data_IF_049275525337
#
_entry.id   IF_049275525337
#
_cell.length_a   1.000
_cell.length_b   1.000
_cell.length_c   1.000
_cell.angle_alpha   90.00
_cell.angle_beta   90.00
_cell.angle_gamma   90.00
#
_symmetry.space_group_name_H-M   'P 1'
#
loop_
_entity.id
_entity.type
_entity.pdbx_description
1 polymer ?
#
# COMPACT_ATOMS: atom_id res chain seq x y z
N UNK A 1 13.72 -20.98 -9.81
CA UNK A 1 13.84 -19.56 -9.41
C UNK A 1 13.61 -18.15 -9.96
N UNK A 2 13.24 -17.95 -11.51
CA UNK A 2 12.90 -17.41 -11.96
C UNK A 2 11.65 -17.49 -12.21
N UNK A 3 10.80 -18.89 -12.16
CA UNK A 3 9.09 -18.33 -12.08
C UNK A 3 8.86 -17.90 -10.65
N UNK A 4 9.62 -18.51 -9.50
CA UNK A 4 8.87 -18.19 -8.39
C UNK A 4 9.50 -16.61 -8.07
N UNK A 5 9.72 -15.73 -8.93
CA UNK A 5 10.25 -14.28 -8.62
C UNK A 5 9.51 -13.56 -9.41
N UNK A 6 9.06 -14.23 -10.66
CA UNK A 6 8.10 -13.93 -11.80
C UNK A 6 6.94 -13.77 -10.78
N UNK A 7 6.59 -14.56 -9.91
CA UNK A 7 5.74 -14.86 -8.80
C UNK A 7 5.16 -14.00 -8.07
N UNK A 8 6.47 -13.69 -7.36
CA UNK A 8 6.87 -12.54 -6.51
C UNK A 8 6.50 -11.16 -6.88
N UNK A 9 6.67 -10.74 -8.61
CA UNK A 9 6.24 -9.48 -8.91
C UNK A 9 4.94 -9.34 -9.14
N UNK A 10 4.05 -10.54 -9.63
CA UNK A 10 2.36 -10.57 -9.84
C UNK A 10 1.88 -10.41 -8.27
N UNK A 11 2.52 -11.17 -7.15
CA UNK A 11 1.68 -10.75 -6.17
C UNK A 11 2.22 -9.90 -5.34
N UNK A 12 3.46 -8.80 -5.96
CA UNK A 12 4.22 -7.58 -4.95
C UNK A 12 3.10 -6.85 -5.93
N UNK A 13 2.46 -6.81 -7.62
CA UNK A 13 1.29 -5.56 -7.69
C UNK A 13 0.15 -6.20 -7.25
N UNK A 14 -0.50 -7.32 -7.44
CA UNK A 14 -1.28 -7.69 -6.54
C UNK A 14 -1.84 -6.96 -4.94
N UNK A 15 -0.99 -6.97 -4.33
CA UNK A 15 -0.93 -6.14 -2.88
C UNK A 15 -1.33 -4.83 -2.81
N UNK A 16 -0.28 -4.03 -4.36
CA UNK A 16 0.05 -2.55 -4.47
C UNK A 16 -1.38 -2.31 -4.82
N UNK A 17 -2.22 -3.19 -5.71
CA UNK A 17 -3.51 -2.70 -6.17
C UNK A 17 -4.51 -2.61 -4.88
N UNK A 18 -4.77 -3.78 -3.92
CA UNK A 18 -5.22 -3.42 -3.04
C UNK A 18 -5.32 -2.53 -1.73
N UNK A 19 -3.43 -1.67 -1.85
CA UNK A 19 -3.32 -0.89 -0.97
C UNK A 19 -3.76 0.64 -2.20
N UNK A 20 -3.30 0.57 -3.28
CA UNK A 20 -3.98 1.68 -4.22
C UNK A 20 -5.82 1.95 -3.89
N UNK A 21 -6.74 0.87 -4.49
CA UNK A 21 -7.91 1.03 -3.91
C UNK A 21 -8.13 1.01 -2.16
N UNK A 22 -7.84 0.64 -1.26
CA UNK A 22 -7.61 1.12 0.24
C UNK A 22 -7.50 3.11 0.13
N UNK A 23 -6.37 3.10 -0.59
CA UNK A 23 -6.37 4.70 -0.34
C UNK A 23 -7.25 5.61 -1.21
N UNK A 24 -7.88 4.73 -2.56
CA UNK A 24 -9.38 5.93 -2.31
C UNK A 24 -10.26 5.37 -2.12
N UNK A 25 -10.40 4.69 -1.58
CA UNK A 25 -11.81 4.28 -0.42
C UNK A 25 -11.92 5.27 0.89
N UNK A 26 -10.17 5.33 1.14
CA UNK A 26 -9.98 6.66 2.29
C UNK A 26 -9.77 8.53 1.59
N UNK A 27 -10.03 8.16 0.42
CA UNK A 27 -9.19 9.91 -0.50
C UNK A 27 -10.55 11.22 -0.04
N UNK A 28 -11.24 10.86 0.49
CA UNK A 28 -12.71 11.55 1.27
C UNK A 28 -11.66 12.06 1.91
N UNK A 29 -10.67 12.13 2.93
CA UNK A 29 -10.31 12.87 3.57
C UNK A 29 -8.60 12.08 3.93
N UNK A 30 -7.40 12.87 2.91
CA UNK A 30 -6.22 12.68 2.56
C UNK A 30 -5.36 12.33 3.78
N UNK A 31 -5.76 12.53 5.03
CA UNK A 31 -4.96 12.57 5.89
C UNK A 31 -5.52 11.12 6.66
N UNK A 32 -6.80 10.30 6.39
CA UNK A 32 -7.26 9.30 7.18
C UNK A 32 -6.34 8.07 6.39
N UNK A 33 -6.34 8.53 4.73
CA UNK A 33 -5.32 7.57 3.69
C UNK A 33 -4.03 7.49 4.21
N UNK A 34 -3.52 8.82 4.46
CA UNK A 34 -1.81 8.85 4.76
C UNK A 34 -1.81 7.87 6.02
N UNK A 35 -2.73 8.16 6.91
CA UNK A 35 -2.58 7.68 8.07
C UNK A 35 -2.97 5.92 8.01
N UNK A 36 -3.47 5.89 7.48
CA UNK A 36 -3.73 4.10 7.28
C UNK A 36 -2.33 3.57 6.40
N UNK A 37 -1.89 4.32 5.49
CA UNK A 37 -0.98 3.85 4.43
C UNK A 37 0.68 3.27 5.37
N UNK A 38 0.69 5.00 5.94
CA UNK A 38 2.06 4.95 7.11
C UNK A 38 1.66 4.13 8.04
N UNK A 39 0.97 4.12 9.21
CA UNK A 39 0.84 2.78 10.23
C UNK A 39 0.93 1.36 9.65
N UNK A 40 -0.24 1.06 8.27
CA UNK A 40 -0.36 -0.08 8.01
C UNK A 40 1.70 -1.06 7.95
N UNK A 41 2.28 0.27 6.76
CA UNK A 41 3.68 -0.11 6.85
C UNK A 41 4.93 0.07 8.04
N UNK A 42 4.71 0.72 9.03
CA UNK A 42 4.71 0.86 10.14
C UNK A 42 4.60 -0.36 11.39
N UNK A 43 3.23 -0.76 11.28
CA UNK A 43 3.21 -2.07 11.89
C UNK A 43 3.85 -3.84 11.32
N UNK A 44 4.16 -3.47 10.45
CA UNK A 44 4.52 -4.46 10.13
C UNK A 44 6.02 -4.73 10.64
N UNK A 45 6.98 -3.78 11.37
CA UNK A 45 8.09 -3.83 12.53
C UNK A 45 9.38 -4.76 11.20
N UNK A 46 8.93 -4.83 9.83
CA UNK A 46 9.82 -4.99 8.84
C UNK A 46 10.77 -4.11 8.10
N UNK A 47 11.87 -4.85 7.90
CA UNK A 47 12.92 -3.20 7.32
C UNK A 47 12.05 -2.56 6.07
N UNK A 48 11.97 -1.48 6.31
CA UNK A 48 11.83 -0.40 5.60
C UNK A 48 12.82 -0.01 4.07
N UNK A 49 14.24 -0.46 4.38
CA UNK A 49 14.65 -0.46 3.53
C UNK A 49 14.48 -2.00 2.55
N UNK A 50 13.95 -2.96 3.02
CA UNK A 50 13.63 -3.87 2.62
C UNK A 50 12.78 -3.71 1.09
N UNK A 51 13.52 -4.66 0.08
CA UNK A 51 12.94 -4.27 -1.30
C UNK A 51 11.27 -4.68 -1.43
N UNK A 52 10.83 -4.70 -0.78
CA UNK A 52 8.96 -5.41 -0.92
C UNK A 52 8.76 -3.87 -0.39
N UNK A 53 9.05 -3.53 0.58
CA UNK A 53 8.42 -2.72 1.09
C UNK A 53 8.42 -1.02 0.76
N UNK A 54 9.90 -1.11 0.15
CA UNK A 54 10.12 -0.20 -0.25
C UNK A 54 9.16 0.21 -1.82
N UNK A 55 9.01 -1.00 -2.31
CA UNK A 55 8.26 -0.61 -3.58
C UNK A 55 6.92 -0.27 -3.16
N UNK A 56 6.26 -0.96 -2.23
CA UNK A 56 4.97 -1.15 -2.00
C UNK A 56 5.09 1.00 -1.31
N UNK A 57 5.92 1.48 -0.77
CA UNK A 57 6.61 3.15 -0.61
C UNK A 57 6.15 3.62 -1.36
N UNK A 58 6.75 3.42 -2.83
CA UNK A 58 6.40 4.18 -4.03
C UNK A 58 5.60 3.98 -4.56
N UNK A 59 4.77 3.01 -4.65
CA UNK A 59 2.96 2.21 -5.34
C UNK A 59 2.51 3.74 -4.51
N UNK A 60 2.56 3.65 -3.38
CA UNK A 60 1.84 4.59 -2.15
C UNK A 60 1.73 6.06 -2.65
N UNK A 61 3.32 6.38 -2.93
CA UNK A 61 3.43 7.93 -3.17
C UNK A 61 2.65 8.49 -5.18
N UNK A 62 3.35 7.39 -5.80
CA UNK A 62 3.50 7.33 -7.09
C UNK A 62 1.67 7.47 -7.04
N UNK A 63 0.47 6.33 -6.51
CA UNK A 63 -1.25 6.38 -6.49
C UNK A 63 -1.96 7.80 -5.90
N UNK A 64 -0.86 8.71 -5.01
CA UNK A 64 -0.92 9.81 -4.52
C UNK A 64 -1.09 10.72 -5.59
N UNK A 65 0.33 10.91 -5.64
CA UNK A 65 0.67 12.21 -6.64
C UNK A 65 -0.02 12.13 -8.03
N UNK A 66 -0.24 11.03 -8.64
CA UNK A 66 -1.21 11.21 -9.86
C UNK A 66 -2.56 10.82 -9.92
N UNK A 67 -3.18 10.46 -8.87
CA UNK A 67 -4.77 9.85 -8.85
C UNK A 67 -5.35 10.63 -7.48
N UNK A 68 -5.01 10.82 -6.84
CA UNK A 68 -5.35 11.43 -5.46
C UNK A 68 -5.35 12.95 -5.13
N UNK A 69 -4.12 13.50 -5.56
CA UNK A 69 -3.98 14.99 -5.13
C UNK A 69 -4.14 15.87 -6.32
N UNK A 70 -4.77 15.32 -7.62
CA UNK A 70 -5.06 16.53 -8.68
C UNK A 70 -6.78 16.46 -8.50
N UNK A 71 -7.26 15.36 -7.55
CA UNK A 71 -8.71 15.48 -7.89
C UNK A 71 -9.73 16.21 -7.11
N UNK A 72 -8.75 17.74 -6.19
CA UNK A 72 -9.26 18.90 -5.08
C UNK A 72 -10.85 18.31 -4.58
N UNK A 73 -10.99 17.36 -4.36
CA UNK A 73 -12.31 16.87 -3.31
C UNK A 73 -12.42 17.52 -2.28
N UNK A 74 -13.39 18.36 -1.76
CA UNK A 74 -13.80 19.30 -1.09
C UNK A 74 -13.61 18.86 0.10
N UNK A 75 -12.45 19.01 0.51
CA UNK A 75 -11.45 18.42 2.03
C UNK A 75 -12.52 19.09 3.06
N UNK A 76 -12.99 18.40 4.33
CA UNK A 76 -13.86 18.05 5.45
C UNK A 76 -12.33 18.86 6.16
N UNK A 77 -11.87 19.84 6.60
CA UNK A 77 -11.12 19.97 7.41
C UNK A 77 -11.29 19.89 8.86
N UNK A 78 -10.45 18.97 9.93
CA UNK A 78 -11.00 18.49 10.89
C UNK A 78 -11.81 17.07 10.64
N UNK A 79 -12.11 16.60 9.37
CA UNK A 79 -12.94 15.39 9.37
C UNK A 79 -11.81 14.27 9.39
N UNK A 80 -12.72 12.84 9.52
CA UNK A 80 -11.99 11.51 9.43
C UNK A 80 -12.91 11.13 8.25
N UNK A 81 -12.10 10.15 7.55
CA UNK A 81 -13.24 9.51 6.25
C UNK A 81 -13.62 9.24 6.66
N UNK A 82 -15.02 8.82 6.13
CA UNK A 82 -16.19 7.62 6.13
C UNK A 82 -15.98 6.54 6.74
N UNK A 83 -14.97 5.95 5.61
CA UNK A 83 -14.50 4.56 5.61
C UNK A 83 -13.69 4.53 6.15
N UNK A 84 -12.85 5.09 7.89
CA UNK A 84 -11.98 5.15 8.29
C UNK A 84 -12.23 3.59 9.30
N UNK A 85 -13.43 3.77 9.87
CA UNK A 85 -13.76 2.92 10.88
C UNK A 85 -13.73 1.76 10.34
N UNK A 86 -13.81 1.33 9.25
CA UNK A 86 -14.07 0.14 7.76
C UNK A 86 -12.77 -0.37 8.10
N UNK A 87 -12.06 1.14 7.28
CA UNK A 87 -10.94 0.27 6.90
C UNK A 87 -9.68 -0.32 8.09
N UNK A 88 -10.35 0.33 9.31
CA UNK A 88 -9.39 -0.06 10.77
C UNK A 88 -9.69 -1.49 10.96
N UNK A 89 -10.68 -2.16 10.75
CA UNK A 89 -10.65 -3.40 10.58
C UNK A 89 -10.33 -4.36 9.70
N UNK A 90 -9.66 -3.86 8.30
CA UNK A 90 -8.97 -4.51 7.60
C UNK A 90 -7.54 -4.79 7.69
N UNK A 91 -6.86 -3.69 8.47
CA UNK A 91 -5.50 -3.19 8.67
C UNK A 91 -4.82 -4.49 9.15
N UNK A 92 -5.15 -5.33 9.90
CA UNK A 92 -4.39 -6.37 9.98
C UNK A 92 -4.27 -7.56 9.39
N UNK A 93 -5.50 -7.36 7.77
CA UNK A 93 -4.86 -8.18 7.00
C UNK A 93 -3.98 -8.20 5.93
N UNK A 94 -3.70 -6.64 5.69
CA UNK A 94 -3.01 -5.59 5.19
C UNK A 94 -1.73 -5.81 5.61
N UNK A 95 -1.43 -5.83 7.07
CA UNK A 95 0.34 -5.87 8.01
C UNK A 95 0.66 -7.66 7.59
N UNK A 96 -0.47 -8.63 7.60
CA UNK A 96 0.02 -10.18 7.53
C UNK A 96 0.31 -10.10 6.14
N UNK A 97 -0.19 -9.69 5.21
CA UNK A 97 0.06 -9.61 3.69
C UNK A 97 1.43 -9.15 3.14
N UNK A 98 1.69 -7.67 3.67
CA UNK A 98 2.68 -7.22 3.63
C UNK A 98 4.07 -7.80 4.49
N UNK A 99 3.71 -8.59 5.50
CA UNK A 99 4.93 -9.26 6.01
C UNK A 99 5.17 -10.40 5.22
N UNK A 100 3.79 -11.15 4.53
CA UNK A 100 3.86 -12.60 3.81
C UNK A 100 5.21 -12.47 2.66
N UNK A 101 4.78 -11.17 1.69
CA UNK A 101 5.57 -10.45 0.63
C UNK A 101 6.63 -10.60 0.99
N UNK A 102 6.84 -9.45 2.13
CA UNK A 102 8.38 -9.50 2.34
C UNK A 102 9.20 -10.49 2.93
N UNK A 103 8.54 -11.48 3.38
CA UNK A 103 9.42 -12.62 3.81
C UNK A 103 9.79 -14.02 2.24
N UNK A 104 8.68 -13.57 1.64
CA UNK A 104 8.92 -14.47 0.17
C UNK A 104 9.65 -13.17 -0.75
N UNK A 105 9.98 -12.56 -0.76
CA UNK A 105 11.02 -11.44 -1.37
C UNK A 105 12.18 -11.79 -0.57
N UNK A 106 12.38 -11.32 0.27
CA UNK A 106 13.55 -11.62 0.99
C UNK A 106 14.73 -13.08 0.72
N UNK A 107 13.62 -13.76 1.05
CA UNK A 107 14.37 -15.22 0.57
C UNK A 107 14.68 -15.41 -0.79
N UNK A 108 13.73 -14.96 -2.11
CA UNK A 108 13.98 -15.00 -3.35
C UNK A 108 15.21 -14.18 -3.77
N UNK A 109 15.45 -12.99 -2.46
CA UNK A 109 16.73 -11.81 -2.55
C UNK A 109 18.07 -12.92 -2.36
N UNK A 110 18.47 -13.29 -1.52
CA UNK A 110 19.43 -14.17 -0.76
C UNK A 110 19.89 -15.47 -1.88
N UNK A 111 19.00 -15.60 -2.96
CA UNK A 111 18.91 -16.78 -4.05
C UNK A 111 18.41 -18.15 -3.70
N UNK A 112 17.50 -18.55 -2.13
CA UNK A 112 16.73 -19.46 -1.84
C UNK A 112 15.77 -19.52 -2.56
N UNK A 113 14.93 -21.11 -2.64
CA UNK A 113 13.67 -20.98 -2.97
C UNK A 113 12.64 -20.88 -1.76
N UNK A 114 11.74 -20.43 -2.41
CA UNK A 114 10.64 -20.49 -1.32
C UNK A 114 9.52 -21.52 -1.32
N UNK A 115 9.40 -22.11 -0.37
CA UNK A 115 8.16 -23.51 -0.06
C UNK A 115 6.98 -23.56 -1.00
N UNK A 116 6.43 -23.53 -1.46
CA UNK A 116 4.92 -24.15 -2.12
C UNK A 116 3.98 -23.80 -1.04
N UNK A 117 4.03 -23.99 0.20
CA UNK A 117 2.57 -23.75 1.04
C UNK A 117 3.19 -22.36 1.88
N UNK A 118 4.16 -21.50 1.53
CA UNK A 118 4.25 -20.14 2.01
C UNK A 118 3.59 -19.08 0.56
N UNK A 119 3.48 -19.55 -0.61
CA UNK A 119 3.08 -18.95 -1.84
C UNK A 119 1.33 -19.34 -1.25
N UNK A 120 1.03 -20.63 -1.01
CA UNK A 120 -0.69 -21.02 -0.53
C UNK A 120 -0.88 -19.84 0.31
N UNK A 121 -0.53 -20.08 1.62
CA UNK A 121 -0.42 -19.43 2.57
C UNK A 121 -0.83 -17.67 2.15
N UNK A 122 0.37 -17.17 1.70
CA UNK A 122 0.13 -15.51 1.20
C UNK A 122 -0.78 -15.68 0.68
N UNK A 123 -1.88 -16.68 -0.75
CA UNK A 123 -2.76 -16.24 -1.82
C UNK A 123 -3.84 -16.47 -0.92
N UNK A 124 -4.13 -17.10 0.32
CA UNK A 124 -4.86 -17.10 1.45
C UNK A 124 -5.38 -15.46 2.02
N UNK A 125 -4.18 -15.16 2.16
CA UNK A 125 -3.98 -13.67 3.29
C UNK A 125 -4.12 -12.80 1.38
N UNK A 126 -3.83 -12.48 0.82
CA UNK A 126 -4.53 -11.65 -0.72
C UNK A 126 -6.03 -11.98 -1.02
N UNK A 127 -6.54 -12.92 -0.69
CA UNK A 127 -8.35 -13.63 -0.57
C UNK A 127 -8.68 -13.15 0.43
N UNK A 128 -8.34 -12.64 1.57
CA UNK A 128 -8.94 -12.19 2.49
C UNK A 128 -9.44 -10.25 2.38
N UNK A 129 -7.94 -9.94 1.84
CA UNK A 129 -7.64 -8.73 1.31
C UNK A 129 -8.74 -8.75 0.43
N UNK A 130 -8.76 -9.13 -0.98
CA UNK A 130 -9.88 -9.42 -2.15
C UNK A 130 -11.20 -9.35 -1.63
N UNK A 131 -11.63 -9.95 -0.22
CA UNK A 131 -13.16 -10.30 0.18
C UNK A 131 -13.57 -8.80 0.51
N UNK A 132 -12.73 -8.52 1.53
CA UNK A 132 -12.81 -7.32 2.28
C UNK A 132 -12.61 -6.29 1.21
N UNK A 133 -11.89 -5.77 0.52
CA UNK A 133 -12.00 -4.51 -0.32
C UNK A 133 -13.67 -5.13 -1.62
N UNK A 134 -14.16 -5.94 -1.82
CA UNK A 134 -14.75 -6.32 -2.60
C UNK A 134 -16.23 -5.78 -1.94
N UNK A 135 -16.06 -5.62 -0.64
CA UNK A 135 -17.10 -5.13 0.21
C UNK A 135 -17.53 -3.70 0.08
N UNK A 136 -16.44 -2.75 -0.74
CA UNK A 136 -16.47 -1.45 -0.63
C UNK A 136 -16.25 -1.06 -1.70
N UNK A 137 -16.12 -2.24 -2.95
CA UNK A 137 -15.51 -1.69 -4.16
C UNK A 137 -16.59 -0.29 -4.96
N UNK A 138 -17.83 -0.64 -4.95
CA UNK A 138 -18.47 0.71 -4.84
C UNK A 138 -18.04 2.10 -4.91
N UNK A 139 -17.41 2.23 -3.37
CA UNK A 139 -16.95 2.94 -3.37
C UNK A 139 -15.67 3.59 -3.63
N UNK A 140 -14.92 2.78 -3.85
CA UNK A 140 -13.76 2.83 -4.89
C UNK A 140 -13.67 2.75 -6.09
N UNK A 141 -14.51 2.39 -6.57
CA UNK A 141 -14.98 2.99 -8.02
C UNK A 141 -15.55 4.63 -8.52
N UNK A 142 -16.89 4.58 -7.18
CA UNK A 142 -17.15 6.19 -7.28
C UNK A 142 -15.85 7.30 -7.26
N UNK A 143 -14.84 6.70 -6.10
CA UNK A 143 -14.19 7.90 -6.29
C UNK A 143 -12.72 7.90 -7.18
N UNK A 144 -13.32 6.76 -8.33
CA UNK A 144 -12.67 6.62 -9.68
C UNK A 144 -11.38 5.65 -9.87
N UNK A 145 -11.20 5.14 -8.52
CA UNK A 145 -10.33 3.74 -8.76
C UNK A 145 -10.11 3.21 -10.15
N UNK A 146 -9.32 3.16 -10.85
CA UNK A 146 -9.08 2.77 -11.94
C UNK A 146 -7.74 1.50 -11.87
N UNK A 147 -8.53 0.15 -11.86
CA UNK A 147 -7.19 -1.26 -11.48
C UNK A 147 -6.03 -0.67 -12.46
N UNK A 148 -6.96 -1.15 -13.89
CA UNK A 148 -5.87 -1.69 -14.96
C UNK A 148 -4.83 -0.54 -15.45
N UNK A 149 -5.31 0.66 -15.26
CA UNK A 149 -4.76 1.93 -15.56
C UNK A 149 -3.12 2.07 -14.47
N UNK A 150 -3.95 1.70 -12.84
CA UNK A 150 -2.79 1.80 -12.07
C UNK A 150 -1.87 0.54 -12.23
N UNK A 151 -2.29 -0.79 -12.45
CA UNK A 151 -1.23 -2.01 -12.65
C UNK A 151 -0.49 -1.78 -13.66
N UNK A 152 -0.69 -1.03 -15.15
CA UNK A 152 0.34 -0.63 -15.93
C UNK A 152 1.42 0.19 -15.97
N UNK A 153 1.23 0.81 -14.78
CA UNK A 153 2.45 2.41 -14.53
C UNK A 153 2.93 1.52 -13.26
N UNK A 154 2.50 0.38 -12.15
CA UNK A 154 3.35 -0.04 -11.12
C UNK A 154 4.23 -1.54 -11.79
N UNK A 155 3.50 -2.15 -12.55
CA UNK A 155 3.86 -3.25 -13.08
C UNK A 155 5.62 -3.02 -13.34
N UNK A 156 6.01 -2.15 -14.36
CA UNK A 156 7.35 -1.91 -14.40
C UNK A 156 8.40 -1.93 -12.98
N UNK A 157 7.89 -1.30 -12.01
CA UNK A 157 8.38 -0.70 -10.54
C UNK A 157 8.82 -1.87 -10.35
N UNK A 158 7.78 -3.32 -10.18
CA UNK A 158 7.84 -4.32 -9.22
C UNK A 158 8.39 -5.31 -10.41
N UNK A 159 8.38 -5.35 -11.77
CA UNK A 159 10.05 -6.31 -12.74
C UNK A 159 11.05 -5.81 -12.59
N UNK A 160 11.45 -4.83 -11.90
CA UNK A 160 12.65 -4.18 -11.42
C UNK A 160 12.94 -4.35 -9.92
N UNK A 161 12.24 -5.44 -9.73
CA UNK A 161 12.23 -5.88 -7.98
C UNK A 161 13.91 -6.37 -7.70
N UNK A 162 14.23 -7.65 -8.86
CA UNK A 162 15.59 -8.23 -8.07
C UNK A 162 16.29 -7.73 -9.61
N UNK A 163 16.24 -6.11 -10.17
CA UNK A 163 17.61 -5.98 -10.85
C UNK A 163 18.23 -5.06 -10.21
N UNK A 164 19.58 -5.27 -10.50
CA UNK A 164 20.49 -4.55 -9.91
C UNK A 164 20.53 -2.83 -10.29
N UNK A 165 20.14 -2.63 -11.51
CA UNK A 165 20.42 -1.47 -12.06
C UNK A 165 18.59 -0.95 -12.69
N UNK A 166 17.76 -0.98 -11.55
CA UNK A 166 16.48 -0.10 -12.01
C UNK A 166 16.49 1.08 -12.32
N UNK A 167 15.69 1.45 -13.42
CA UNK A 167 15.46 2.99 -12.73
C UNK A 167 14.38 2.95 -12.02
N UNK A 168 14.29 3.41 -10.58
CA UNK A 168 13.76 3.18 -9.51
C UNK A 168 13.08 5.08 -9.92
N UNK A 169 11.77 4.79 -9.80
CA UNK A 169 10.32 6.16 -10.06
C UNK A 169 11.28 7.12 -9.29
N UNK A 170 11.19 8.19 -9.81
CA UNK A 170 12.33 9.00 -8.97
C UNK A 170 11.39 9.45 -7.56
N UNK A 171 12.08 9.82 -6.71
CA UNK A 171 11.64 10.02 -5.01
C UNK A 171 11.32 10.84 -5.71
N UNK A 172 9.79 11.74 -5.81
CA UNK A 172 9.28 12.83 -5.70
C UNK A 172 9.47 13.55 -3.79
N UNK A 173 11.08 14.24 -3.68
CA UNK A 173 10.84 14.98 -2.16
C UNK A 173 9.91 15.34 -1.93
N UNK A 174 8.94 16.65 -2.44
CA UNK A 174 7.97 17.41 -2.71
C UNK A 174 6.56 16.24 -1.66
N UNK A 175 6.37 15.55 -2.57
CA UNK A 175 5.41 14.32 -2.71
C UNK A 175 5.54 13.58 -1.09
N UNK A 176 7.12 13.62 -0.83
CA UNK A 176 7.59 12.60 0.61
C UNK A 176 6.72 13.58 1.98
N UNK A 177 7.83 14.72 1.56
CA UNK A 177 7.27 15.93 2.72
C UNK A 177 5.38 16.17 2.70
N UNK A 178 5.12 16.32 2.19
CA UNK A 178 3.58 16.43 1.90
C UNK A 178 2.93 15.50 2.73
N UNK A 179 2.68 14.08 2.09
CA UNK A 179 2.69 12.71 2.98
C UNK A 179 3.24 12.62 4.46
N UNK A 180 4.08 13.08 4.60
CA UNK A 180 5.10 12.99 6.22
C UNK A 180 4.31 14.23 7.28
N UNK A 181 3.68 15.32 6.35
CA UNK A 181 3.09 16.56 7.07
C UNK A 181 1.65 15.98 7.26
N UNK A 182 0.96 15.61 6.22
CA UNK A 182 0.02 15.06 6.49
C UNK A 182 -0.45 13.77 7.82
N UNK A 183 0.76 12.74 7.72
CA UNK A 183 0.94 12.18 9.17
C UNK A 183 0.98 12.71 10.17
N UNK A 184 1.98 13.51 10.48
CA UNK A 184 2.33 14.20 11.94
C UNK A 184 0.87 14.91 12.20
N UNK A 185 0.05 15.51 11.24
CA UNK A 185 -1.00 16.18 12.06
C UNK A 185 -2.17 15.40 11.99
N UNK A 186 -2.26 14.01 11.75
CA UNK A 186 -3.00 13.19 12.57
C UNK A 186 -2.28 12.53 13.90
N UNK A 187 -1.37 12.47 13.84
CA UNK A 187 -0.55 11.83 15.06
C UNK A 187 -0.67 12.69 16.15
N UNK A 188 -0.40 14.05 16.03
CA UNK A 188 -0.63 15.00 16.83
C UNK A 188 -2.13 15.34 17.79
N UNK A 189 -3.09 15.06 16.33
CA UNK A 189 -4.30 14.86 17.08
C UNK A 189 -4.60 13.73 17.81
N UNK A 190 -4.32 12.77 17.81
CA UNK A 190 -4.11 11.61 18.36
C UNK A 190 -3.56 11.34 19.76
N UNK A 191 -2.17 11.89 19.71
CA UNK A 191 -1.88 12.14 20.88
C UNK A 191 -2.50 13.60 21.99
N UNK A 192 -3.02 14.63 21.26
CA UNK A 192 -4.00 15.40 21.98
C UNK A 192 -4.82 15.34 22.69
N UNK A 193 -5.73 13.74 21.89
CA UNK A 193 -6.91 13.58 22.33
C UNK A 193 -7.04 12.39 23.75
N UNK A 194 -5.48 11.62 23.90
CA UNK A 194 -5.29 10.94 24.62
C UNK A 194 -4.76 12.04 25.95
N UNK A 195 -4.48 12.99 25.73
CA UNK A 195 -3.90 13.89 26.93
C UNK A 195 -5.17 14.29 27.85
N UNK A 196 -6.50 14.53 26.83
CA UNK A 196 -7.24 15.24 27.69
C UNK A 196 -8.21 14.07 28.62
#
# INVERSE_FOLDING_TARGET
>A
EKEQKEEAVRLGVELSLFMAEAMFILSDDRRSMTYFCFLTLFKTKMDRRGPAVRRLYRVIQHVYATYIKPKNLVYIDGGKSTQSKLMGTFRQDFVSAIRGLAHIVSTLEIGCLVKPSVFEQYNQELKKLEENLGSVKDVSEAYGFAREAIESEILPLWKSLFETNSQVIKLDKTINSELLRLLLNELNKEICARSL
#
